data_IF_274367649656
#
_entry.id   IF_274367649656
#
_cell.length_a   1.000
_cell.length_b   1.000
_cell.length_c   1.000
_cell.angle_alpha   90.00
_cell.angle_beta   90.00
_cell.angle_gamma   90.00
#
_symmetry.space_group_name_H-M   'P 1'
#
loop_
_entity.id
_entity.type
_entity.pdbx_description
1 polymer ?
#
# COMPACT_ATOMS: atom_id res chain seq x y z
N UNK A 1 -70.64 -52.00 -60.17
CA UNK A 1 -69.20 -51.86 -60.63
C UNK A 1 -68.20 -50.71 -59.61
N UNK A 2 -67.49 -51.14 -59.22
CA UNK A 2 -66.58 -49.89 -57.83
C UNK A 2 -65.75 -51.34 -58.25
N UNK A 3 -64.23 -50.16 -58.85
CA UNK A 3 -62.92 -50.92 -58.88
C UNK A 3 -62.50 -50.45 -57.14
N UNK A 4 -61.82 -50.84 -56.28
CA UNK A 4 -61.18 -50.30 -55.11
C UNK A 4 -59.57 -49.56 -55.28
N UNK A 5 -59.78 -48.57 -54.64
CA UNK A 5 -58.05 -47.50 -54.85
C UNK A 5 -57.30 -48.12 -53.75
N UNK A 6 -55.95 -47.96 -54.38
CA UNK A 6 -54.70 -48.51 -53.39
C UNK A 6 -54.37 -47.53 -53.20
N UNK A 7 -54.07 -47.88 -50.87
CA UNK A 7 -53.45 -46.79 -50.36
C UNK A 7 -52.11 -46.70 -51.08
N UNK A 8 -51.23 -45.21 -50.57
CA UNK A 8 -50.67 -44.73 -51.06
C UNK A 8 -49.55 -45.19 -49.85
N UNK A 9 -48.06 -45.71 -50.04
CA UNK A 9 -46.89 -45.91 -48.75
C UNK A 9 -46.50 -44.51 -48.43
N UNK A 10 -46.81 -44.69 -46.90
CA UNK A 10 -45.92 -43.97 -46.06
C UNK A 10 -44.14 -44.65 -46.20
N UNK A 11 -43.53 -43.75 -46.92
CA UNK A 11 -41.63 -44.00 -46.73
C UNK A 11 -41.46 -43.37 -45.30
N UNK A 12 -41.35 -44.94 -44.73
CA UNK A 12 -40.52 -44.53 -43.30
C UNK A 12 -39.23 -44.41 -43.60
N UNK A 13 -38.42 -43.16 -43.60
CA UNK A 13 -37.13 -42.84 -42.97
C UNK A 13 -36.88 -43.02 -41.96
N UNK A 14 -35.93 -44.07 -41.82
CA UNK A 14 -35.31 -44.69 -40.69
C UNK A 14 -34.48 -43.69 -39.77
N UNK A 15 -35.19 -43.85 -38.20
CA UNK A 15 -34.96 -43.21 -37.23
C UNK A 15 -33.28 -42.47 -36.80
N UNK A 16 -32.44 -43.36 -37.84
CA UNK A 16 -31.26 -43.14 -37.41
C UNK A 16 -30.45 -42.21 -38.13
N UNK A 17 -30.66 -41.84 -38.67
CA UNK A 17 -30.23 -40.56 -39.54
C UNK A 17 -30.56 -39.22 -38.19
N UNK A 18 -31.13 -39.39 -37.50
CA UNK A 18 -31.68 -37.71 -36.27
C UNK A 18 -30.52 -38.13 -35.50
N UNK A 19 -30.47 -39.22 -35.07
CA UNK A 19 -29.49 -39.50 -33.57
C UNK A 19 -28.11 -39.44 -33.79
N UNK A 20 -27.49 -39.48 -35.53
CA UNK A 20 -26.01 -39.41 -35.92
C UNK A 20 -25.85 -37.91 -36.07
N UNK A 21 -26.52 -36.93 -36.43
CA UNK A 21 -26.50 -35.47 -36.47
C UNK A 21 -26.71 -34.75 -34.85
N UNK A 22 -27.51 -35.47 -34.01
CA UNK A 22 -27.41 -35.12 -32.62
C UNK A 22 -25.95 -35.09 -31.77
N UNK A 23 -25.45 -36.43 -32.08
CA UNK A 23 -24.48 -37.26 -31.25
C UNK A 23 -23.24 -35.69 -32.18
N UNK A 24 -23.24 -35.89 -33.27
CA UNK A 24 -21.72 -34.82 -34.18
C UNK A 24 -22.04 -33.63 -33.39
N UNK A 25 -23.04 -32.69 -33.59
CA UNK A 25 -23.42 -31.85 -33.26
C UNK A 25 -23.46 -31.58 -31.28
N UNK A 26 -23.28 -32.33 -30.70
CA UNK A 26 -22.99 -32.56 -29.36
C UNK A 26 -21.74 -32.74 -28.75
N UNK A 27 -20.51 -33.61 -29.72
CA UNK A 27 -18.97 -33.40 -29.73
C UNK A 27 -18.85 -32.44 -30.27
N UNK A 28 -18.99 -31.64 -31.08
CA UNK A 28 -18.47 -30.60 -31.08
C UNK A 28 -18.57 -29.91 -31.12
N UNK A 29 -20.07 -29.19 -29.53
CA UNK A 29 -20.16 -28.43 -28.68
C UNK A 29 -19.09 -29.09 -27.46
N UNK A 30 -18.79 -30.15 -27.48
CA UNK A 30 -17.95 -30.24 -26.73
C UNK A 30 -16.16 -30.20 -26.65
N UNK A 31 -16.28 -30.36 -28.06
CA UNK A 31 -14.31 -29.95 -28.59
C UNK A 31 -14.42 -28.49 -28.29
N UNK A 32 -15.13 -28.10 -28.62
CA UNK A 32 -15.30 -26.23 -28.81
C UNK A 32 -15.00 -25.52 -27.21
N UNK A 33 -15.66 -26.64 -26.01
CA UNK A 33 -15.30 -25.74 -24.88
C UNK A 33 -14.04 -26.56 -24.63
N UNK A 34 -13.30 -27.27 -24.99
CA UNK A 34 -12.23 -28.06 -24.36
C UNK A 34 -11.02 -27.21 -25.01
N UNK A 35 -10.98 -26.70 -25.72
CA UNK A 35 -10.03 -25.31 -26.23
C UNK A 35 -9.79 -24.18 -25.45
N UNK A 36 -10.67 -23.84 -24.91
CA UNK A 36 -10.90 -22.77 -23.54
C UNK A 36 -10.15 -23.18 -22.71
N UNK A 37 -9.02 -23.12 -22.20
CA UNK A 37 -8.80 -23.42 -21.19
C UNK A 37 -8.87 -21.78 -20.16
N UNK A 38 -9.58 -21.96 -19.30
CA UNK A 38 -10.48 -20.95 -18.35
C UNK A 38 -9.19 -19.65 -18.61
N UNK A 39 -9.35 -18.96 -19.27
CA UNK A 39 -9.22 -17.77 -19.05
C UNK A 39 -8.59 -17.24 -17.42
N UNK A 40 -7.58 -17.64 -16.99
CA UNK A 40 -7.83 -16.80 -15.85
C UNK A 40 -7.77 -15.72 -15.55
N UNK A 41 -8.63 -15.12 -15.17
CA UNK A 41 -9.41 -13.67 -14.84
C UNK A 41 -8.12 -13.14 -14.45
N UNK A 42 -7.41 -12.10 -15.30
CA UNK A 42 -5.96 -11.62 -14.73
C UNK A 42 -6.78 -10.76 -13.70
N UNK A 43 -5.82 -11.30 -12.15
CA UNK A 43 -6.01 -10.77 -11.05
C UNK A 43 -5.93 -8.71 -11.08
N UNK A 44 -6.94 -8.04 -10.03
CA UNK A 44 -6.78 -6.69 -10.04
C UNK A 44 -5.82 -5.84 -10.50
N UNK A 45 -4.02 -6.79 -10.69
CA UNK A 45 -3.56 -5.66 -10.66
C UNK A 45 -2.55 -6.30 -12.31
N UNK A 46 -3.61 -7.10 -12.99
CA UNK A 46 -3.30 -7.55 -14.29
C UNK A 46 -1.87 -8.41 -14.30
N UNK A 47 -0.99 -8.53 -15.67
CA UNK A 47 -0.20 -9.75 -15.68
C UNK A 47 1.57 -9.51 -15.32
N UNK A 48 1.23 -7.95 -14.49
CA UNK A 48 2.85 -7.67 -13.46
C UNK A 48 2.49 -7.93 -12.48
N UNK A 49 1.35 -7.58 -11.84
CA UNK A 49 1.49 -8.04 -10.08
C UNK A 49 1.91 -9.34 -10.00
N UNK A 50 2.56 -8.96 -8.77
CA UNK A 50 3.32 -10.16 -8.16
C UNK A 50 2.62 -10.91 -6.86
N UNK A 51 2.19 -12.39 -7.00
CA UNK A 51 1.42 -12.92 -5.85
C UNK A 51 1.39 -12.55 -4.54
N UNK A 52 0.72 -12.27 -3.78
CA UNK A 52 0.80 -12.57 -2.41
C UNK A 52 1.43 -13.31 -1.98
N UNK A 53 2.02 -13.29 -0.96
CA UNK A 53 2.91 -14.58 0.00
C UNK A 53 2.12 -14.19 1.09
N UNK A 54 2.92 -15.17 2.40
CA UNK A 54 2.48 -15.40 3.43
C UNK A 54 3.28 -14.05 4.28
N UNK A 55 4.46 -13.62 3.75
CA UNK A 55 5.29 -12.41 4.10
C UNK A 55 4.16 -11.29 4.91
N UNK A 56 4.48 -10.74 6.14
CA UNK A 56 4.00 -9.94 6.90
C UNK A 56 4.19 -8.78 6.71
N UNK A 57 2.82 -8.14 5.78
CA UNK A 57 2.66 -7.33 5.05
C UNK A 57 2.99 -7.01 3.23
N UNK A 58 2.81 -8.62 2.91
CA UNK A 58 3.27 -9.03 1.66
C UNK A 58 3.13 -7.63 0.46
N UNK A 59 3.75 -7.57 -0.57
CA UNK A 59 4.06 -6.57 -1.38
C UNK A 59 3.00 -7.21 -2.47
N UNK A 60 3.01 -8.66 -2.20
CA UNK A 60 1.75 -8.85 -3.75
C UNK A 60 0.19 -8.22 -3.48
N UNK A 61 0.12 -8.29 -4.90
CA UNK A 61 -1.31 -6.86 -5.30
C UNK A 61 -2.09 -7.76 -6.28
N UNK A 62 -1.76 -9.26 -6.15
CA UNK A 62 -2.92 -9.82 -7.47
C UNK A 62 -4.22 -9.82 -6.40
N UNK A 63 -4.65 -10.12 -4.58
CA UNK A 63 -5.71 -10.24 -4.29
C UNK A 63 -5.45 -9.09 -3.23
N UNK A 64 -6.44 -8.14 -2.74
CA UNK A 64 -6.84 -7.35 -1.79
C UNK A 64 -6.75 -8.80 -0.56
N UNK A 65 -6.16 -7.81 0.98
CA UNK A 65 -6.30 -8.82 2.09
C UNK A 65 -7.29 -8.42 2.53
N UNK A 66 -8.55 -9.17 2.56
CA UNK A 66 -9.72 -9.04 3.31
C UNK A 66 -9.72 -8.64 5.42
N UNK A 67 -8.30 -8.58 5.83
CA UNK A 67 -7.87 -8.71 7.16
C UNK A 67 -7.56 -6.88 7.62
N UNK A 68 -7.82 -5.99 5.89
CA UNK A 68 -7.20 -4.89 6.40
C UNK A 68 -8.20 -3.95 6.08
N UNK A 69 -8.78 -3.06 6.78
CA UNK A 69 -9.63 -2.04 5.74
C UNK A 69 -9.31 -1.60 4.18
N UNK A 70 -9.96 -1.12 3.07
CA UNK A 70 -9.72 -0.89 1.99
C UNK A 70 -9.82 0.39 1.84
N UNK A 71 -8.37 1.63 1.84
CA UNK A 71 -8.67 2.35 1.31
C UNK A 71 -9.32 3.11 -0.04
N UNK A 72 -10.46 3.07 -0.22
CA UNK A 72 -11.08 3.79 -1.28
C UNK A 72 -12.85 4.33 -1.06
N UNK A 73 -12.91 5.45 -0.81
CA UNK A 73 -14.24 6.30 -0.82
C UNK A 73 -13.67 6.74 0.41
N UNK A 74 -14.07 6.77 1.81
CA UNK A 74 -13.99 7.19 3.45
C UNK A 74 -13.85 5.98 3.94
N UNK A 75 -12.95 6.20 5.31
CA UNK A 75 -12.83 5.75 6.42
C UNK A 75 -12.68 6.45 7.70
N UNK A 76 -13.65 6.14 8.45
CA UNK A 76 -13.66 6.83 9.41
C UNK A 76 -13.29 6.17 10.50
N UNK A 77 -12.36 7.45 11.32
CA UNK A 77 -11.00 7.00 12.19
C UNK A 77 -11.61 7.71 13.84
N UNK A 78 -12.11 6.82 14.99
CA UNK A 78 -11.80 7.47 15.98
C UNK A 78 -10.73 7.59 16.90
N UNK A 79 -10.55 8.86 17.77
CA UNK A 79 -9.39 9.19 18.53
C UNK A 79 -9.58 9.11 19.80
N UNK A 80 -9.32 8.52 20.59
CA UNK A 80 -9.21 8.04 22.25
C UNK A 80 -8.38 8.66 23.25
N UNK A 81 -8.62 9.54 23.64
CA UNK A 81 -7.22 10.51 24.53
C UNK A 81 -7.40 9.81 25.65
N UNK A 82 -6.54 9.00 26.52
CA UNK A 82 -6.03 8.25 27.48
C UNK A 82 -5.33 9.17 28.88
N UNK A 83 -5.47 9.44 29.56
CA UNK A 83 -4.94 10.03 30.69
C UNK A 83 -4.97 9.03 32.06
N UNK A 84 -3.44 9.56 32.96
CA UNK A 84 -3.64 8.14 33.84
C UNK A 84 -3.37 8.53 35.41
N UNK A 85 -3.65 7.86 36.27
CA UNK A 85 -3.46 8.39 37.64
C UNK A 85 -2.21 8.70 38.02
N UNK A 86 -2.06 9.57 38.71
CA UNK A 86 -0.92 10.30 39.24
C UNK A 86 -0.71 11.37 38.12
N UNK A 87 -0.84 11.84 36.98
CA UNK A 87 -0.71 13.18 36.01
C UNK A 87 -1.36 13.64 35.88
N UNK A 88 -1.43 14.75 35.46
CA UNK A 88 -2.50 15.75 34.74
C UNK A 88 -1.44 16.75 33.05
N UNK A 89 -2.95 16.18 32.30
CA UNK A 89 -2.43 16.54 31.45
C UNK A 89 -2.07 17.83 31.20
N UNK A 90 -1.11 18.40 30.66
CA UNK A 90 -0.64 19.82 30.03
C UNK A 90 -1.75 20.30 28.74
N UNK A 91 -1.71 19.41 27.96
CA UNK A 91 -2.25 19.56 26.16
C UNK A 91 -3.95 19.01 26.81
N UNK A 92 -4.56 19.55 25.84
CA UNK A 92 -5.80 18.86 25.71
C UNK A 92 -5.76 18.23 24.42
N UNK A 93 -6.83 17.40 24.45
CA UNK A 93 -7.70 16.39 23.34
C UNK A 93 -7.63 16.73 22.10
N UNK A 94 -8.34 18.55 21.87
CA UNK A 94 -8.59 19.22 20.65
C UNK A 94 -6.80 19.87 20.34
N UNK A 95 -6.00 19.60 21.39
CA UNK A 95 -4.65 20.38 20.28
C UNK A 95 -3.57 19.23 20.09
N UNK A 96 -4.11 17.92 20.60
CA UNK A 96 -3.43 16.55 19.92
C UNK A 96 -3.94 16.02 19.19
N UNK A 97 -5.39 15.94 18.87
CA UNK A 97 -5.88 16.04 17.59
C UNK A 97 -5.56 16.94 16.11
N UNK A 98 -5.15 18.61 16.87
CA UNK A 98 -4.71 19.44 15.74
C UNK A 98 -3.28 19.14 15.60
N UNK A 99 -2.38 18.40 16.13
CA UNK A 99 -1.17 17.80 15.46
C UNK A 99 -1.62 17.15 14.39
N UNK A 100 -2.23 16.32 14.56
CA UNK A 100 -2.03 14.85 13.21
C UNK A 100 -3.25 15.66 12.30
N UNK A 101 -4.44 16.04 12.63
CA UNK A 101 -4.98 16.65 11.53
C UNK A 101 -5.41 18.38 11.76
N UNK A 102 -5.83 18.57 10.56
CA UNK A 102 -6.32 17.97 9.21
C UNK A 102 -4.91 17.14 8.24
N UNK A 103 -3.55 17.03 9.32
CA UNK A 103 -2.16 16.87 7.91
C UNK A 103 -2.32 15.59 7.65
N UNK A 104 -2.71 14.94 8.24
CA UNK A 104 -2.79 13.06 8.03
C UNK A 104 -3.57 12.97 6.81
N UNK A 105 -5.02 13.54 6.97
CA UNK A 105 -6.10 13.02 5.87
C UNK A 105 -5.17 13.73 4.56
N UNK A 106 -4.88 15.34 4.96
CA UNK A 106 -4.52 15.59 3.37
C UNK A 106 -3.65 14.81 2.65
N UNK A 107 -2.77 14.56 3.37
CA UNK A 107 -1.55 13.60 3.06
C UNK A 107 -1.93 12.37 2.20
N UNK A 108 -3.06 11.68 3.06
CA UNK A 108 -3.76 10.43 2.26
C UNK A 108 -4.48 11.04 0.93
N UNK A 109 -5.83 12.21 1.03
CA UNK A 109 -6.34 12.79 0.40
C UNK A 109 -4.93 13.08 -1.31
N UNK A 110 -4.11 13.59 -1.17
CA UNK A 110 -2.66 13.95 -1.85
C UNK A 110 -2.27 12.67 -2.62
N UNK A 111 -2.03 11.59 -1.67
CA UNK A 111 -1.09 10.19 -2.37
C UNK A 111 -2.41 9.69 -2.83
N UNK A 112 -3.63 9.53 -2.72
CA UNK A 112 -4.99 8.85 -3.50
C UNK A 112 -5.01 9.48 -4.35
N UNK A 113 -5.23 10.71 -4.84
CA UNK A 113 -6.11 11.82 -5.88
C UNK A 113 -7.41 11.80 -5.39
N UNK A 114 -7.49 12.20 -4.61
CA UNK A 114 -8.82 11.71 -4.01
C UNK A 114 -9.68 10.83 -4.07
N UNK A 115 -8.95 10.01 -4.03
CA UNK A 115 -10.12 8.45 -3.95
C UNK A 115 -10.00 7.84 -2.86
N UNK A 116 -9.16 8.23 -1.73
CA UNK A 116 -9.54 7.96 -0.36
C UNK A 116 -9.43 9.03 0.10
N UNK A 117 -10.51 9.31 1.61
CA UNK A 117 -10.37 10.01 2.27
C UNK A 117 -10.54 9.60 4.40
N UNK A 118 -9.15 10.04 4.96
CA UNK A 118 -9.48 9.64 6.47
C UNK A 118 -10.20 10.87 7.34
N UNK A 119 -11.12 10.28 7.80
CA UNK A 119 -12.33 11.25 8.73
C UNK A 119 -11.60 11.17 10.68
N UNK A 120 -11.00 11.53 10.72
CA UNK A 120 -11.00 11.77 12.22
C UNK A 120 -12.27 12.13 12.61
N UNK A 121 -12.76 11.58 14.11
CA UNK A 121 -13.54 11.67 14.94
C UNK A 121 -12.77 11.78 16.36
N UNK A 122 -12.26 12.53 16.47
CA UNK A 122 -11.87 13.00 18.02
C UNK A 122 -12.47 12.77 18.99
N UNK A 123 -12.75 12.53 20.57
CA UNK A 123 -13.39 12.49 21.62
C UNK A 123 -12.81 13.39 22.39
N UNK A 124 -13.38 14.69 22.24
CA UNK A 124 -12.68 15.65 23.15
C UNK A 124 -12.79 15.69 24.39
N UNK A 125 -12.37 15.33 24.98
CA UNK A 125 -12.28 14.57 26.44
C UNK A 125 -10.99 13.39 26.91
N UNK A 126 -10.46 13.41 28.27
CA UNK A 126 -9.73 12.57 28.40
C UNK A 126 -10.92 11.73 29.58
N UNK A 127 -9.93 10.51 28.84
CA UNK A 127 -10.62 9.08 29.80
C UNK A 127 -9.52 8.41 30.68
N UNK A 128 -10.03 8.18 31.54
CA UNK A 128 -8.83 7.77 32.97
C UNK A 128 -9.22 6.71 32.75
N UNK A 129 -7.83 5.86 32.55
CA UNK A 129 -6.82 4.68 33.03
C UNK A 129 -7.40 4.27 34.26
N UNK A 130 -7.09 2.94 34.22
CA UNK A 130 -7.17 2.69 36.02
C UNK A 130 -5.69 2.88 36.85
N UNK A 131 -4.59 2.41 36.00
CA UNK A 131 -3.42 2.75 36.48
C UNK A 131 -2.46 3.72 36.03
N UNK A 132 -1.57 3.54 36.58
CA UNK A 132 -0.49 4.60 36.01
C UNK A 132 0.13 4.21 35.09
N UNK A 133 0.34 5.05 34.43
CA UNK A 133 1.44 5.00 33.41
C UNK A 133 2.62 4.06 33.14
N UNK A 134 3.65 4.30 34.26
CA UNK A 134 4.53 3.21 34.59
C UNK A 134 3.97 2.15 34.67
N UNK A 135 3.20 2.07 35.14
CA UNK A 135 2.95 0.27 35.43
C UNK A 135 2.70 -0.23 34.11
N UNK A 136 2.37 0.27 32.75
CA UNK A 136 2.56 -0.79 31.59
C UNK A 136 3.63 -0.79 31.14
N UNK A 137 4.70 0.12 31.73
CA UNK A 137 5.96 0.29 30.97
C UNK A 137 5.77 0.67 29.46
N UNK A 138 5.22 0.68 28.99
CA UNK A 138 5.22 2.07 27.66
C UNK A 138 7.03 2.20 27.01
N UNK A 139 7.40 1.52 26.27
CA UNK A 139 8.67 1.67 25.63
C UNK A 139 8.62 0.76 24.25
N UNK A 140 9.74 1.48 23.12
CA UNK A 140 9.86 0.79 21.74
C UNK A 140 9.83 -0.87 22.30
N UNK A 141 10.42 -1.10 22.76
CA UNK A 141 10.59 -2.77 22.49
C UNK A 141 9.57 -3.20 23.79
N UNK A 142 7.92 -3.34 23.56
CA UNK A 142 7.39 -3.15 24.66
C UNK A 142 7.06 -4.67 24.97
N UNK A 143 7.02 -5.48 26.02
CA UNK A 143 6.64 -6.33 26.57
C UNK A 143 5.05 -6.61 26.29
N UNK A 144 4.94 -7.98 25.64
CA UNK A 144 3.56 -8.17 25.08
C UNK A 144 2.59 -7.81 26.03
N UNK A 145 2.56 -9.01 27.45
CA UNK A 145 1.64 -8.80 28.88
C UNK A 145 1.31 -7.55 28.97
N UNK A 146 2.67 -6.43 28.84
CA UNK A 146 2.04 -5.16 29.31
C UNK A 146 0.82 -4.50 28.58
N UNK A 147 1.73 -4.54 27.12
CA UNK A 147 1.11 -4.09 26.03
C UNK A 147 -0.40 -4.29 25.88
N UNK A 148 -0.46 -5.57 26.23
CA UNK A 148 -1.82 -6.26 25.96
C UNK A 148 -3.20 -5.66 27.29
N UNK A 149 -2.12 -5.48 29.02
CA UNK A 149 -2.63 -5.07 30.06
C UNK A 149 -3.57 -3.51 29.21
N UNK A 150 -2.42 -2.49 28.59
CA UNK A 150 -2.80 -1.21 28.82
C UNK A 150 -3.87 -0.90 27.76
N UNK A 151 -4.40 -2.45 26.12
CA UNK A 151 -4.85 -2.34 25.16
C UNK A 151 -6.34 -2.56 25.85
N UNK A 152 -6.17 -3.55 26.68
CA UNK A 152 -7.65 -4.30 27.53
C UNK A 152 -7.94 -3.02 28.60
N UNK A 153 -7.16 -2.02 28.96
CA UNK A 153 -8.07 -0.77 29.72
C UNK A 153 -7.86 0.21 28.66
N UNK A 154 -7.38 0.62 27.75
CA UNK A 154 -7.83 1.52 27.26
C UNK A 154 -9.46 1.32 26.31
N UNK A 155 -9.67 0.15 25.74
CA UNK A 155 -10.84 -0.54 25.32
C UNK A 155 -11.90 -0.04 26.08
N UNK A 156 -11.78 -1.05 27.48
CA UNK A 156 -12.40 -0.78 28.71
C UNK A 156 -12.78 0.24 28.81
N UNK A 157 -11.77 1.77 28.74
CA UNK A 157 -12.53 2.65 29.34
C UNK A 157 -13.31 3.76 28.41
N UNK A 158 -13.15 3.28 26.83
CA UNK A 158 -13.61 3.65 25.44
C UNK A 158 -14.90 3.18 25.74
N UNK A 159 -15.46 1.72 25.61
CA UNK A 159 -16.31 1.54 25.71
C UNK A 159 -17.75 1.90 25.90
N UNK A 160 -17.11 3.01 27.14
CA UNK A 160 -18.42 3.66 27.75
C UNK A 160 -19.18 4.81 26.95
N UNK A 161 -18.13 5.21 26.42
CA UNK A 161 -18.36 6.41 25.74
C UNK A 161 -17.85 6.54 23.50
N UNK A 162 -17.81 5.27 23.19
CA UNK A 162 -17.76 5.37 21.85
C UNK A 162 -17.90 4.00 21.52
N UNK A 163 -19.17 3.85 20.41
CA UNK A 163 -19.82 2.79 20.05
C UNK A 163 -18.58 2.29 18.62
N UNK A 164 -17.86 1.39 18.85
CA UNK A 164 -16.35 0.85 18.12
C UNK A 164 -17.12 0.07 16.75
N UNK A 165 -18.46 -0.23 16.77
CA UNK A 165 -19.11 -0.06 15.59
C UNK A 165 -18.62 0.50 14.48
N UNK A 166 -19.02 1.79 14.79
CA UNK A 166 -19.39 3.10 13.70
C UNK A 166 -18.15 3.36 12.94
N UNK A 167 -16.65 2.96 13.24
CA UNK A 167 -15.21 3.03 13.02
C UNK A 167 -14.49 2.27 12.51
N UNK A 168 -13.58 2.60 11.45
CA UNK A 168 -12.76 1.74 10.90
C UNK A 168 -11.70 1.67 11.39
N UNK A 169 -10.85 2.31 11.93
CA UNK A 169 -10.04 2.87 12.68
C UNK A 169 -9.84 2.97 14.69
N UNK A 170 -8.45 2.90 14.60
CA UNK A 170 -9.04 3.26 16.54
C UNK A 170 -7.86 3.90 16.60
N UNK A 171 -7.48 5.40 16.96
CA UNK A 171 -5.69 5.43 17.41
C UNK A 171 -6.42 5.32 19.34
N UNK A 172 -5.49 5.13 19.50
CA UNK A 172 -5.40 5.27 21.04
C UNK A 172 -4.02 6.28 21.45
N UNK A 173 -4.28 7.82 21.88
CA UNK A 173 -3.66 8.78 22.26
C UNK A 173 -3.59 8.47 23.85
N UNK A 174 -2.18 8.70 24.20
CA UNK A 174 -1.79 8.87 25.58
C UNK A 174 -1.47 10.11 25.61
N UNK A 175 -1.86 10.47 27.24
CA UNK A 175 -1.28 11.78 27.34
C UNK A 175 0.40 11.81 27.56
N UNK A 176 0.86 12.77 26.58
CA UNK A 176 2.40 12.53 26.63
C UNK A 176 2.90 13.34 28.04
N UNK A 177 2.60 13.88 28.61
CA UNK A 177 2.98 14.41 30.19
C UNK A 177 2.98 13.64 31.03
N UNK A 178 2.25 12.56 30.76
CA UNK A 178 2.65 11.18 31.92
C UNK A 178 3.84 10.36 32.07
N UNK A 179 4.41 10.16 33.42
CA UNK A 179 5.87 9.72 33.23
C UNK A 179 5.71 8.36 32.86
N UNK A 180 6.68 7.97 32.63
CA UNK A 180 6.68 6.33 31.83
C UNK A 180 6.29 6.31 30.28
N UNK A 181 5.50 7.67 29.96
CA UNK A 181 5.17 7.64 28.67
C UNK A 181 6.61 7.67 27.50
N UNK A 182 6.75 6.62 26.90
CA UNK A 182 7.99 6.73 25.69
C UNK A 182 7.16 7.08 24.31
N UNK A 183 7.95 7.98 24.07
CA UNK A 183 6.95 8.42 22.18
C UNK A 183 7.56 7.23 21.10
N UNK A 184 9.09 6.95 21.62
CA UNK A 184 9.31 5.86 20.47
C UNK A 184 8.12 4.64 20.44
N UNK A 185 7.71 4.28 21.41
CA UNK A 185 6.55 3.37 21.93
C UNK A 185 4.78 3.17 20.81
N UNK A 186 5.37 4.74 19.99
CA UNK A 186 4.53 4.95 18.58
C UNK A 186 4.36 3.96 17.84
N UNK A 187 2.98 3.00 17.64
CA UNK A 187 2.93 1.98 16.76
C UNK A 187 1.66 1.67 16.29
N UNK A 188 1.67 0.61 15.21
CA UNK A 188 0.65 0.10 14.95
C UNK A 188 0.42 -1.23 15.72
N UNK A 189 -0.31 -1.59 16.63
CA UNK A 189 -0.70 -2.85 17.31
C UNK A 189 -1.63 -3.97 16.74
N UNK A 190 -0.79 -5.09 16.21
CA UNK A 190 -1.82 -6.04 15.25
C UNK A 190 -2.34 -7.00 16.29
N UNK A 191 -3.46 -7.02 16.82
CA UNK A 191 -3.80 -7.99 17.95
C UNK A 191 -3.84 -9.59 17.80
N UNK A 192 -2.86 -10.70 18.83
CA UNK A 192 -2.98 -11.83 18.08
C UNK A 192 -3.99 -12.22 18.52
N UNK A 193 -4.94 -12.06 19.52
CA UNK A 193 -6.40 -12.19 19.68
C UNK A 193 -7.56 -10.85 19.74
N UNK A 194 -8.23 -11.06 18.28
CA UNK A 194 -8.68 -9.74 18.01
C UNK A 194 -10.04 -9.72 19.14
N UNK A 195 -10.10 -8.39 19.41
CA UNK A 195 -10.94 -8.13 20.41
C UNK A 195 -12.20 -8.12 19.97
N UNK A 196 -13.59 -8.55 20.64
CA UNK A 196 -14.50 -8.30 20.25
C UNK A 196 -15.62 -6.76 21.07
N UNK A 197 -16.02 -6.40 20.62
CA UNK A 197 -16.76 -4.82 21.45
C UNK A 197 -17.72 -4.37 20.75
N UNK A 198 -19.29 -3.67 21.03
CA UNK A 198 -20.10 -2.94 19.87
C UNK A 198 -20.43 -4.08 18.74
N UNK A 199 -20.41 -5.14 18.99
CA UNK A 199 -20.69 -6.52 17.45
C UNK A 199 -19.42 -6.24 16.80
N UNK A 200 -18.58 -5.35 16.59
CA UNK A 200 -17.44 -5.37 15.51
C UNK A 200 -15.95 -6.30 16.22
N UNK A 201 -15.45 -6.15 15.25
CA UNK A 201 -13.82 -6.89 15.94
C UNK A 201 -12.69 -6.10 15.50
N UNK A 202 -11.81 -5.90 16.43
CA UNK A 202 -10.45 -4.53 16.57
C UNK A 202 -9.85 -6.30 16.21
N UNK A 203 -9.42 -5.94 15.41
CA UNK A 203 -7.66 -6.74 14.88
C UNK A 203 -6.46 -6.14 14.99
N UNK A 204 -6.39 -4.49 14.79
CA UNK A 204 -5.48 -3.62 15.18
C UNK A 204 -5.59 -2.62 15.87
N UNK A 205 -5.18 -1.51 16.19
CA UNK A 205 -4.99 -0.58 16.99
C UNK A 205 -3.39 0.01 16.93
N UNK A 206 -3.75 1.50 16.44
CA UNK A 206 -2.59 2.74 16.28
C UNK A 206 -2.48 2.99 17.82
N UNK A 207 -1.72 2.95 18.38
CA UNK A 207 -1.15 3.27 19.86
C UNK A 207 -0.20 4.41 19.60
N UNK A 208 -0.50 6.01 19.94
CA UNK A 208 0.09 7.24 20.12
C UNK A 208 0.41 7.64 21.32
N UNK A 209 1.64 7.71 21.23
CA UNK A 209 2.88 8.22 22.28
C UNK A 209 3.42 9.41 22.50
N UNK A 210 3.05 10.21 21.03
CA UNK A 210 3.65 11.79 20.48
C UNK A 210 3.89 12.80 21.57
N UNK A 211 4.88 12.82 21.86
CA UNK A 211 5.25 14.10 22.82
C UNK A 211 3.92 15.40 21.77
N UNK A 212 4.40 16.69 22.42
CA UNK A 212 3.85 17.88 22.01
C UNK A 212 5.10 19.03 21.09
N UNK A 213 5.06 19.23 20.17
CA UNK A 213 4.43 18.67 19.19
C UNK A 213 5.31 17.27 18.17
N UNK A 214 4.10 16.48 17.64
CA UNK A 214 4.47 14.89 17.36
C UNK A 214 5.51 15.29 16.06
N UNK A 215 6.05 14.23 15.94
CA UNK A 215 6.86 13.77 14.33
C UNK A 215 6.11 14.08 13.57
N UNK A 216 6.87 14.61 12.40
CA UNK A 216 6.00 14.94 11.27
C UNK A 216 5.54 13.80 10.70
N UNK A 217 4.98 13.61 9.98
CA UNK A 217 3.95 12.45 9.56
C UNK A 217 4.18 10.93 10.27
N UNK A 218 4.35 10.83 11.41
CA UNK A 218 4.09 9.40 12.35
C UNK A 218 2.73 8.96 12.08
N UNK A 219 1.46 10.03 11.89
CA UNK A 219 0.24 9.09 12.43
C UNK A 219 -0.03 8.34 10.94
N UNK A 220 0.39 9.42 9.81
CA UNK A 220 0.25 8.74 8.49
C UNK A 220 0.92 7.56 8.28
N UNK A 221 2.19 7.37 8.72
CA UNK A 221 3.14 6.07 8.94
C UNK A 221 2.34 5.05 9.28
N UNK A 222 2.18 5.42 10.43
CA UNK A 222 1.00 4.20 11.16
C UNK A 222 -0.25 4.09 11.01
N UNK A 223 -0.88 4.56 9.84
CA UNK A 223 -1.97 4.66 9.61
C UNK A 223 -1.86 3.27 7.95
N UNK A 224 -0.74 4.01 7.42
CA UNK A 224 -0.18 2.59 5.93
C UNK A 224 0.18 1.29 6.72
N UNK A 225 0.13 1.14 7.90
CA UNK A 225 0.37 -0.22 8.11
C UNK A 225 -1.07 -0.72 8.49
N UNK A 226 -1.80 -0.07 9.10
CA UNK A 226 -3.22 -0.39 9.18
C UNK A 226 -4.13 -0.30 7.76
N UNK A 227 -3.42 0.00 6.55
CA UNK A 227 -3.75 0.00 4.85
C UNK A 227 -3.03 -1.39 4.38
N UNK A 228 -2.04 -1.80 5.33
CA UNK A 228 -1.05 -3.39 4.84
C UNK A 228 -0.12 -2.84 4.06
N UNK A 229 0.79 -1.99 4.01
CA UNK A 229 1.65 -1.49 3.82
C UNK A 229 2.90 -2.16 4.65
N UNK A 230 3.87 -2.34 4.35
CA UNK A 230 4.97 -2.60 5.56
C UNK A 230 6.25 -1.58 5.67
N UNK A 231 7.03 -2.01 6.68
CA UNK A 231 8.14 -0.87 6.80
C UNK A 231 8.75 -0.90 5.83
N UNK A 232 9.60 -0.30 5.21
CA UNK A 232 10.44 -0.04 3.92
C UNK A 232 11.93 -0.01 4.86
N UNK A 233 12.28 0.99 5.77
CA UNK A 233 13.37 1.20 6.58
C UNK A 233 14.31 -0.77 7.14
N UNK A 234 15.47 -0.56 6.98
CA UNK A 234 16.17 -2.07 7.65
C UNK A 234 16.33 -1.55 9.10
N UNK A 235 15.67 -2.55 9.73
CA UNK A 235 16.05 -2.93 11.08
C UNK A 235 17.00 -3.84 11.27
N UNK A 236 18.53 -3.06 12.02
CA UNK A 236 19.34 -3.85 11.92
C UNK A 236 19.34 -5.03 13.17
N UNK A 237 19.98 -6.23 13.24
CA UNK A 237 19.42 -6.94 14.29
C UNK A 237 20.38 -6.91 15.79
N UNK A 238 21.76 -6.24 15.38
CA UNK A 238 22.81 -5.88 16.21
C UNK A 238 22.13 -3.96 16.81
N UNK A 239 21.09 -3.52 16.22
CA UNK A 239 20.85 -1.90 17.11
C UNK A 239 21.89 -1.44 15.85
N UNK A 240 22.95 -1.80 14.81
CA UNK A 240 23.89 -0.67 14.88
C UNK A 240 23.23 -0.65 12.73
N UNK A 241 23.97 0.71 12.31
CA UNK A 241 24.02 1.01 11.37
C UNK A 241 22.93 2.20 10.74
N UNK A 242 22.57 2.06 9.63
CA UNK A 242 21.42 3.16 9.08
C UNK A 242 20.66 2.00 8.93
N UNK A 243 19.18 3.11 9.23
CA UNK A 243 18.16 2.20 8.64
C UNK A 243 17.37 2.51 7.34
N UNK A 244 17.61 3.76 7.06
CA UNK A 244 16.64 3.83 5.82
C UNK A 244 17.86 3.78 4.62
N UNK A 245 18.48 2.64 4.63
CA UNK A 245 19.38 2.20 3.71
C UNK A 245 18.90 1.63 2.36
N UNK A 246 17.43 0.96 2.21
CA UNK A 246 16.71 0.18 1.30
C UNK A 246 16.12 1.19 0.64
N UNK A 247 15.40 2.80 1.20
CA UNK A 247 14.53 3.52 0.29
C UNK A 247 14.68 4.97 0.34
N UNK A 248 15.50 5.37 1.74
CA UNK A 248 15.77 6.59 2.10
C UNK A 248 14.87 7.63 2.43
N UNK A 249 14.60 8.32 1.62
CA UNK A 249 13.49 9.85 1.55
C UNK A 249 12.40 9.17 1.16
N UNK A 250 12.15 8.27 0.08
CA UNK A 250 11.38 7.86 -1.14
C UNK A 250 9.93 7.48 -1.15
N UNK A 251 9.67 7.02 -0.07
CA UNK A 251 8.50 6.64 0.50
C UNK A 251 8.37 6.27 2.24
N UNK A 252 6.73 7.24 2.45
CA UNK A 252 6.61 7.49 3.96
C UNK A 252 6.79 6.40 4.87
N UNK A 253 6.33 4.89 4.46
CA UNK A 253 7.09 3.89 5.16
C UNK A 253 8.65 3.39 4.85
N UNK A 254 9.42 4.06 4.25
CA UNK A 254 10.81 4.23 4.75
C UNK A 254 10.77 5.02 6.21
N UNK A 255 10.72 6.35 5.86
CA UNK A 255 11.21 7.04 6.70
C UNK A 255 9.95 7.91 6.52
N UNK A 256 9.08 8.49 7.69
CA UNK A 256 8.20 9.45 8.53
C UNK A 256 8.97 11.24 8.50
N UNK A 257 10.08 11.03 8.66
CA UNK A 257 10.59 12.18 8.14
C UNK A 257 11.35 12.53 6.54
N UNK A 258 11.17 11.92 5.42
CA UNK A 258 11.61 11.62 3.99
C UNK A 258 11.59 12.77 3.42
N UNK A 259 12.04 12.71 2.52
CA UNK A 259 11.64 14.60 1.80
C UNK A 259 11.28 14.62 0.77
N UNK A 260 10.65 13.18 0.65
CA UNK A 260 9.69 12.79 -0.64
C UNK A 260 8.76 11.61 0.01
N UNK A 261 8.22 11.89 0.90
CA UNK A 261 7.14 10.75 1.15
C UNK A 261 5.96 10.54 0.90
N UNK A 262 5.91 10.65 -0.27
CA UNK A 262 4.88 10.22 -1.40
C UNK A 262 4.67 8.61 -1.11
N UNK A 263 3.77 7.81 -1.03
CA UNK A 263 3.68 6.37 -1.22
C UNK A 263 4.39 5.65 -2.87
N UNK A 264 5.22 5.31 -2.94
CA UNK A 264 5.88 4.41 -4.12
C UNK A 264 4.24 4.59 -4.93
N UNK A 265 4.67 4.35 -6.24
CA UNK A 265 3.74 3.83 -7.56
C UNK A 265 3.26 2.80 -7.19
N UNK A 266 3.87 1.57 -6.33
CA UNK A 266 3.50 0.23 -6.18
C UNK A 266 2.55 -0.02 -5.11
N UNK A 267 2.87 0.84 -3.80
CA UNK A 267 1.72 0.99 -2.86
C UNK A 267 0.84 1.49 -3.29
N UNK A 268 0.96 2.53 -4.05
CA UNK A 268 -0.34 3.44 -4.64
C UNK A 268 -1.31 2.25 -5.37
N UNK A 269 -0.64 1.38 -6.59
CA UNK A 269 -1.42 0.60 -7.01
C UNK A 269 -2.31 -0.83 -5.78
N UNK A 270 -1.08 -0.98 -4.93
CA UNK A 270 -1.64 -2.21 -4.33
C UNK A 270 -2.55 -1.82 -3.38
N UNK A 271 -3.10 -0.51 -3.49
CA UNK A 271 -4.22 0.55 -2.19
C UNK A 271 -5.14 0.41 -3.31
N UNK A 272 -4.85 0.50 -4.59
CA UNK A 272 -6.20 0.53 -5.54
C UNK A 272 -6.17 1.98 -6.20
N UNK A 273 -5.18 3.40 -5.04
CA UNK A 273 -5.27 4.44 -6.08
C UNK A 273 -4.60 4.61 -7.24
N UNK A 274 -4.01 3.79 -7.97
CA UNK A 274 -3.42 4.00 -8.95
C UNK A 274 -3.91 2.04 -10.13
N UNK A 275 -4.51 2.27 -11.28
CA UNK A 275 -5.26 1.09 -11.82
C UNK A 275 -4.55 0.69 -13.01
N UNK A 276 -4.44 -0.51 -13.10
CA UNK A 276 -4.00 -1.25 -14.91
C UNK A 276 -4.14 0.06 -15.56
N UNK A 277 -4.63 1.18 -15.95
CA UNK A 277 -4.46 2.11 -16.84
C UNK A 277 -3.35 2.88 -16.83
N UNK A 278 -2.81 2.78 -15.58
CA UNK A 278 -1.62 4.10 -15.17
C UNK A 278 -0.24 3.15 -15.45
N UNK A 279 -0.25 2.00 -15.50
CA UNK A 279 0.85 0.88 -15.21
C UNK A 279 1.12 0.27 -17.06
N UNK A 280 2.40 0.26 -16.97
CA UNK A 280 2.70 -0.19 -17.93
C UNK A 280 3.69 -1.46 -17.64
N UNK A 281 2.81 -3.00 -18.34
CA UNK A 281 3.39 -3.86 -18.24
C UNK A 281 4.56 -4.31 -19.31
N UNK A 282 6.09 -4.37 -18.81
CA UNK A 282 6.84 -4.84 -20.02
C UNK A 282 7.47 -6.34 -19.85
N UNK A 283 7.04 -7.12 -20.91
CA UNK A 283 6.97 -8.25 -20.88
C UNK A 283 7.86 -9.13 -21.61
N UNK A 284 8.21 -8.66 -22.49
CA UNK A 284 8.73 -9.24 -23.61
C UNK A 284 10.15 -8.72 -23.76
N UNK A 285 11.26 -9.71 -24.45
CA UNK A 285 12.64 -9.09 -24.45
C UNK A 285 12.36 -7.90 -25.46
N UNK A 286 13.59 -7.49 -25.46
CA UNK A 286 13.90 -6.19 -26.28
C UNK A 286 13.53 -4.78 -25.51
N UNK A 287 14.01 -3.36 -26.60
CA UNK A 287 13.47 -2.61 -25.79
C UNK A 287 12.00 -1.65 -26.48
N UNK A 288 12.12 -1.26 -25.05
CA UNK A 288 10.27 -0.27 -25.53
C UNK A 288 10.29 1.27 -24.97
N UNK A 289 9.59 2.02 -25.85
CA UNK A 289 9.82 3.58 -25.39
C UNK A 289 8.31 3.52 -24.72
N UNK A 290 8.66 4.83 -23.68
CA UNK A 290 7.23 5.05 -22.62
C UNK A 290 7.40 6.58 -22.58
N UNK A 291 6.24 6.95 -22.20
CA UNK A 291 6.15 8.73 -22.03
C UNK A 291 5.70 8.15 -20.25
N UNK A 292 6.29 8.50 -19.24
CA UNK A 292 5.87 8.80 -17.93
C UNK A 292 5.88 9.77 -17.11
N UNK A 293 4.71 10.08 -16.71
CA UNK A 293 4.38 11.21 -15.98
C UNK A 293 4.50 11.33 -14.49
N UNK A 294 5.03 12.39 -13.80
CA UNK A 294 5.59 12.37 -12.62
C UNK A 294 4.57 11.55 -11.26
N UNK A 295 4.78 10.55 -10.70
CA UNK A 295 3.58 10.41 -9.52
C UNK A 295 3.00 11.21 -8.86
N UNK A 296 3.61 12.37 -8.55
CA UNK A 296 2.78 13.43 -7.56
C UNK A 296 1.81 13.89 -8.51
N UNK A 297 1.94 14.53 -9.62
CA UNK A 297 1.09 15.14 -10.60
C UNK A 297 -0.21 15.26 -10.29
N UNK A 298 -1.66 15.96 -10.05
CA UNK A 298 -2.63 15.98 -10.12
C UNK A 298 -2.97 14.91 -10.57
N UNK A 299 -3.80 13.96 -10.97
CA UNK A 299 -4.65 12.99 -11.88
C UNK A 299 -6.55 13.14 -11.49
N UNK A 300 -7.03 13.33 -12.56
CA UNK A 300 -8.50 13.00 -12.31
C UNK A 300 -8.72 11.77 -12.64
N UNK A 301 -9.79 11.35 -11.74
CA UNK A 301 -9.75 10.05 -11.24
C UNK A 301 -10.80 9.65 -12.45
N UNK A 302 -11.10 8.41 -12.93
CA UNK A 302 -11.90 7.83 -14.14
C UNK A 302 -11.12 8.46 -15.56
N UNK A 303 -10.65 9.52 -15.15
CA UNK A 303 -10.66 10.01 -16.93
C UNK A 303 -9.12 9.74 -16.84
N UNK A 304 -8.40 10.28 -16.22
CA UNK A 304 -6.58 10.25 -16.44
C UNK A 304 -6.27 8.88 -16.90
N UNK A 305 -5.61 8.39 -17.91
CA UNK A 305 -4.80 7.49 -18.25
C UNK A 305 -3.65 7.28 -18.59
N UNK A 306 -2.91 8.76 -18.02
CA UNK A 306 -1.27 8.69 -18.32
C UNK A 306 -0.39 7.42 -17.70
N UNK A 307 0.58 7.07 -18.61
CA UNK A 307 1.14 6.05 -17.53
C UNK A 307 2.17 6.96 -16.02
N UNK A 308 1.86 6.16 -15.10
CA UNK A 308 2.90 6.97 -14.09
C UNK A 308 3.59 5.84 -13.45
N UNK A 309 3.50 4.56 -13.78
CA UNK A 309 4.21 3.72 -13.73
C UNK A 309 4.98 2.46 -14.69
N UNK A 310 6.04 2.02 -14.46
CA UNK A 310 6.39 1.16 -15.51
C UNK A 310 6.80 0.17 -14.76
N UNK A 311 6.29 -1.51 -15.03
CA UNK A 311 6.50 -2.53 -13.99
C UNK A 311 7.22 -3.84 -15.53
N UNK A 312 8.47 -3.87 -15.31
CA UNK A 312 9.21 -5.08 -15.20
C UNK A 312 9.48 -6.42 -14.32
N UNK A 313 8.00 -7.68 -14.65
CA UNK A 313 8.66 -8.68 -13.40
C UNK A 313 9.78 -9.65 -14.40
N UNK A 314 10.46 -9.05 -13.38
CA UNK A 314 11.67 -10.10 -13.00
C UNK A 314 11.89 -11.55 -13.09
N UNK A 315 10.96 -11.98 -11.66
CA UNK A 315 10.84 -13.33 -11.40
C UNK A 315 9.67 -14.14 -10.48
N UNK A 316 9.44 -14.74 -9.88
CA UNK A 316 8.30 -15.52 -9.18
C UNK A 316 7.38 -13.99 -8.41
N UNK A 317 7.93 -13.83 -7.66
CA UNK A 317 7.77 -12.89 -6.27
C UNK A 317 8.42 -11.52 -6.45
N UNK A 318 9.60 -11.08 -7.69
CA UNK A 318 9.93 -10.42 -7.58
C UNK A 318 9.61 -9.15 -9.25
N UNK A 319 10.11 -7.92 -9.60
CA UNK A 319 9.83 -7.15 -10.15
C UNK A 319 10.53 -5.58 -10.25
N UNK A 320 11.17 -5.31 -11.36
CA UNK A 320 11.86 -3.43 -11.30
C UNK A 320 10.71 -2.54 -11.76
N UNK A 321 10.89 -1.94 -10.56
CA UNK A 321 9.64 -0.65 -10.73
C UNK A 321 10.15 0.77 -11.19
N UNK A 322 9.58 1.18 -12.36
CA UNK A 322 10.09 2.55 -12.97
C UNK A 322 9.14 3.70 -12.85
N UNK A 323 9.42 4.98 -11.92
CA UNK A 323 8.25 5.62 -11.89
C UNK A 323 8.76 7.15 -12.16
N UNK A 324 8.30 8.36 -12.32
CA UNK A 324 8.99 9.43 -12.27
C UNK A 324 8.61 10.00 -11.35
N UNK A 325 9.25 10.93 -10.21
CA UNK A 325 9.05 11.56 -9.14
C UNK A 325 9.31 12.83 -9.03
N UNK A 326 8.89 13.75 -8.77
CA UNK A 326 8.94 15.62 -8.91
C UNK A 326 8.54 16.49 -7.80
N UNK A 327 8.79 17.53 -7.81
CA UNK A 327 8.61 18.42 -6.38
C UNK A 327 7.64 18.57 -6.17
N UNK A 328 6.44 18.23 -6.06
CA UNK A 328 4.88 17.99 -5.71
C UNK A 328 4.00 17.74 -4.77
N UNK A 329 2.79 17.63 -4.56
CA UNK A 329 2.11 16.91 -3.27
C UNK A 329 2.55 16.85 -2.20
N UNK A 330 2.92 15.41 -2.00
CA UNK A 330 3.69 15.29 -1.00
C UNK A 330 5.18 15.28 -0.83
N UNK A 331 5.60 15.28 -2.10
CA UNK A 331 6.84 15.70 -2.65
C UNK A 331 7.73 16.57 -2.45
N UNK A 332 6.75 17.90 -2.15
CA UNK A 332 7.15 19.20 -2.72
C UNK A 332 8.97 19.74 -1.67
N UNK A 333 9.38 18.90 -0.73
CA UNK A 333 10.35 18.76 -0.55
C UNK A 333 11.77 18.55 -1.00
N UNK A 334 11.57 17.12 -1.78
CA UNK A 334 12.34 16.75 -2.45
C UNK A 334 13.79 16.94 -2.89
N UNK A 335 15.03 16.20 -2.63
CA UNK A 335 16.15 16.69 -2.80
C UNK A 335 16.11 16.70 -4.61
N UNK A 336 15.58 16.00 -5.16
CA UNK A 336 15.94 15.79 -6.93
C UNK A 336 14.27 15.36 -7.31
N UNK A 337 14.84 15.36 -8.53
CA UNK A 337 13.65 15.33 -9.59
C UNK A 337 14.09 14.23 -10.61
N UNK A 338 13.24 13.17 -11.23
CA UNK A 338 14.03 12.44 -11.90
C UNK A 338 13.01 10.72 -12.40
N UNK A 339 13.58 9.90 -13.23
CA UNK A 339 13.17 8.68 -13.37
C UNK A 339 13.61 7.54 -12.25
N UNK A 340 12.91 7.56 -10.93
CA UNK A 340 13.15 6.84 -9.92
C UNK A 340 13.06 5.23 -10.55
N UNK A 341 14.26 4.19 -9.76
CA UNK A 341 14.03 3.04 -10.26
C UNK A 341 13.94 2.33 -8.77
N UNK A 342 13.49 1.02 -8.84
CA UNK A 342 13.34 0.16 -7.53
C UNK A 342 13.01 -1.23 -8.13
N UNK A 343 13.04 -2.28 -7.01
CA UNK A 343 12.86 -3.73 -6.75
C UNK A 343 12.35 -3.62 -6.20
N UNK A 344 11.12 -4.28 -6.52
CA UNK A 344 9.95 -4.96 -5.24
C UNK A 344 9.84 -6.47 -4.99
N UNK A 345 10.04 -6.83 -3.67
CA UNK A 345 9.90 -8.23 -3.22
C UNK A 345 8.57 -8.66 -2.55
N UNK A 346 7.85 -9.32 -3.21
CA UNK A 346 6.40 -9.77 -2.65
C UNK A 346 6.73 -10.71 -1.60
N UNK A 347 7.56 -11.76 -1.64
CA UNK A 347 7.90 -12.81 -0.50
C UNK A 347 8.78 -12.29 0.90
N UNK A 348 9.25 -11.26 0.92
CA UNK A 348 10.24 -10.28 1.99
C UNK A 348 9.07 -9.63 2.89
N UNK A 349 9.42 -10.24 4.19
CA UNK A 349 8.41 -9.73 5.01
C UNK A 349 8.90 -7.82 5.77
N UNK A 350 8.47 -7.16 6.06
CA UNK A 350 7.77 -5.33 7.13
C UNK A 350 9.29 -5.15 7.25
N UNK A 351 10.33 -4.34 6.89
CA UNK A 351 11.46 -4.40 7.66
C UNK A 351 12.77 -5.09 6.95
N UNK A 352 12.71 -6.04 6.28
CA UNK A 352 13.43 -6.63 5.69
C UNK A 352 13.97 -6.94 4.37
N UNK A 353 13.45 -5.23 4.15
CA UNK A 353 13.85 -4.58 2.62
C UNK A 353 12.69 -5.10 1.49
N UNK A 354 11.66 -5.14 1.54
CA UNK A 354 10.64 -5.57 0.12
C UNK A 354 10.61 -4.60 -0.69
N UNK A 355 10.93 -3.68 -0.61
CA UNK A 355 11.09 -2.36 -1.75
C UNK A 355 12.93 -1.96 -1.12
N UNK A 356 13.39 -1.82 -2.10
CA UNK A 356 15.04 -1.36 -2.86
C UNK A 356 14.90 -0.38 -3.72
N UNK A 357 15.17 0.57 -3.65
CA UNK A 357 15.87 1.73 -4.27
C UNK A 357 17.18 1.57 -4.80
N UNK A 358 17.23 1.50 -6.26
CA UNK A 358 18.61 1.42 -7.10
C UNK A 358 19.17 2.51 -7.34
N UNK A 359 20.12 3.26 -6.98
CA UNK A 359 20.81 4.15 -6.96
C UNK A 359 21.69 4.78 -8.38
N UNK A 360 21.11 5.56 -8.84
CA UNK A 360 21.90 6.10 -10.29
C UNK A 360 23.17 6.75 -10.06
N UNK A 361 23.44 7.28 -9.07
CA UNK A 361 24.32 7.92 -8.37
C UNK A 361 25.29 7.51 -7.13
N UNK A 362 25.59 6.23 -7.27
CA UNK A 362 26.41 5.72 -5.97
C UNK A 362 27.28 5.98 -5.33
N UNK A 363 27.87 6.97 -5.59
CA UNK A 363 28.76 7.89 -4.85
C UNK A 363 28.50 9.49 -4.31
N UNK A 364 27.42 9.72 -4.64
CA UNK A 364 27.04 10.62 -3.69
C UNK A 364 26.99 10.97 -2.53
N UNK A 365 26.36 12.11 -2.14
CA UNK A 365 25.79 12.52 -0.80
C UNK A 365 25.06 13.79 -0.35
N UNK A 366 23.98 13.66 -1.96
CA UNK A 366 22.94 14.57 -2.05
C UNK A 366 22.21 15.03 -0.90
N UNK A 367 21.77 16.32 -0.80
CA UNK A 367 20.77 17.10 0.44
C UNK A 367 21.67 16.69 1.48
N UNK A 368 22.50 16.50 1.95
CA UNK A 368 23.62 16.24 3.05
C UNK A 368 23.15 17.22 3.90
N UNK A 369 22.49 16.66 5.42
CA UNK A 369 21.89 17.23 6.82
C UNK A 369 20.33 17.68 6.60
N UNK A 370 19.91 17.09 5.37
CA UNK A 370 18.34 17.10 5.28
C UNK A 370 17.55 15.81 5.24
N UNK A 371 18.59 15.42 4.24
CA UNK A 371 18.03 14.17 3.65
C UNK A 371 18.30 12.96 4.51
N UNK A 372 17.22 11.85 5.16
CA UNK A 372 17.65 11.32 6.23
C UNK A 372 18.92 10.10 5.85
N UNK A 373 19.14 9.77 3.99
CA UNK A 373 20.31 9.19 3.73
C UNK A 373 20.24 10.05 2.89
N UNK A 374 21.54 10.77 2.84
CA UNK A 374 22.24 11.39 1.82
C UNK A 374 22.58 10.35 0.72
N UNK A 375 23.21 9.30 0.92
CA UNK A 375 23.71 8.55 -0.39
C UNK A 375 22.25 8.03 -1.55
N UNK A 376 20.67 7.85 -0.85
CA UNK A 376 19.74 7.49 -1.88
C UNK A 376 18.99 9.15 -2.47
N UNK A 377 19.35 10.30 -1.63
CA UNK A 377 18.67 11.39 -2.20
C UNK A 377 18.78 11.94 -3.33
N UNK A 378 19.64 11.83 -4.09
CA UNK A 378 19.45 11.97 -5.72
C UNK A 378 19.59 10.81 -6.75
N UNK A 379 18.81 9.43 -6.15
CA UNK A 379 19.00 8.28 -7.18
C UNK A 379 17.84 8.45 -8.15
N UNK A 380 17.09 9.24 -8.57
CA UNK A 380 16.51 9.32 -9.82
C UNK A 380 17.40 9.59 -11.10
N UNK A 381 17.21 9.03 -11.82
CA UNK A 381 17.82 9.21 -13.29
C UNK A 381 17.26 10.49 -13.72
N UNK A 382 18.52 11.39 -14.41
CA UNK A 382 17.77 12.64 -15.24
C UNK A 382 17.84 12.07 -16.69
N UNK A 383 17.95 13.61 -17.26
CA UNK A 383 17.92 13.17 -18.66
C UNK A 383 18.88 13.02 -19.60
N UNK A 384 19.59 11.80 -20.20
CA UNK A 384 20.80 11.19 -20.90
C UNK A 384 21.44 10.13 -20.07
N UNK A 385 20.96 10.23 -18.78
CA UNK A 385 21.16 8.70 -18.07
C UNK A 385 20.67 8.00 -18.17
N UNK A 386 21.14 6.46 -17.71
CA UNK A 386 20.88 5.34 -17.83
C UNK A 386 21.42 4.15 -16.68
N UNK A 387 20.54 3.55 -16.21
CA UNK A 387 21.13 2.34 -15.20
C UNK A 387 20.30 1.02 -15.64
N UNK A 388 21.53 0.49 -15.74
CA UNK A 388 21.51 -1.19 -15.98
C UNK A 388 21.44 -2.26 -14.27
N UNK A 389 20.34 -2.92 -14.02
CA UNK A 389 19.94 -3.67 -12.52
C UNK A 389 20.61 -4.95 -12.49
N UNK A 390 21.70 -5.31 -13.44
CA UNK A 390 22.61 -6.37 -13.19
C UNK A 390 21.90 -7.66 -13.12
N UNK A 391 21.67 -8.73 -12.13
CA UNK A 391 21.19 -9.76 -12.41
C UNK A 391 19.51 -9.90 -12.93
N UNK A 392 18.84 -8.71 -12.55
CA UNK A 392 17.43 -8.46 -13.16
C UNK A 392 17.76 -8.04 -14.60
N UNK A 393 18.35 -8.39 -15.51
CA UNK A 393 18.61 -8.32 -16.66
C UNK A 393 17.64 -7.06 -17.86
N UNK A 394 17.89 -5.66 -16.94
CA UNK A 394 16.70 -4.48 -16.93
C UNK A 394 17.58 -3.51 -17.17
N UNK A 395 17.30 -2.81 -18.34
CA UNK A 395 18.20 -1.25 -18.43
C UNK A 395 17.34 -0.34 -18.82
N UNK A 396 16.94 0.81 -18.15
CA UNK A 396 16.45 1.80 -18.10
C UNK A 396 17.38 2.98 -18.28
N UNK A 397 16.82 3.61 -19.67
CA UNK A 397 17.59 5.05 -20.26
C UNK A 397 16.65 6.10 -20.34
N UNK A 398 16.64 7.47 -19.42
CA UNK A 398 16.25 8.42 -19.42
C UNK A 398 16.77 9.47 -20.87
N UNK A 399 15.90 9.48 -21.74
CA UNK A 399 15.93 10.27 -23.15
C UNK A 399 16.31 11.73 -23.33
N UNK A 400 14.41 12.28 -22.90
CA UNK A 400 14.30 13.73 -22.76
C UNK A 400 12.96 13.74 -21.45
N UNK A 401 12.96 15.28 -21.00
CA UNK A 401 11.57 15.64 -20.45
C UNK A 401 11.04 16.50 -21.60
N UNK A 402 9.83 16.25 -21.90
CA UNK A 402 9.08 16.79 -22.60
C UNK A 402 8.66 18.10 -22.03
N UNK A 403 7.37 18.56 -23.37
CA UNK A 403 6.98 19.92 -23.13
C UNK A 403 6.07 19.55 -21.97
N UNK A 404 5.33 19.03 -22.11
CA UNK A 404 4.05 18.70 -21.07
C UNK A 404 4.22 17.66 -19.42
N UNK A 405 6.12 17.33 -19.52
CA UNK A 405 6.54 17.31 -18.23
C UNK A 405 6.61 16.07 -18.53
N UNK A 406 6.19 15.13 -19.18
CA UNK A 406 6.77 13.63 -19.04
C UNK A 406 8.21 13.61 -19.34
N UNK A 407 8.48 12.38 -18.67
CA UNK A 407 9.54 11.45 -18.51
C UNK A 407 9.36 10.61 -20.08
N UNK A 408 10.49 10.93 -21.61
CA UNK A 408 10.87 9.84 -22.69
C UNK A 408 11.69 8.79 -21.51
N UNK A 409 11.20 8.07 -21.67
CA UNK A 409 12.40 6.29 -21.09
C UNK A 409 11.99 4.98 -21.88
N UNK A 410 13.26 4.33 -22.39
CA UNK A 410 13.19 3.15 -22.91
C UNK A 410 14.02 2.42 -22.10
N UNK A 411 13.13 1.35 -21.77
CA UNK A 411 13.22 0.60 -21.06
C UNK A 411 13.63 -1.13 -22.08
N UNK A 412 14.72 -1.47 -21.97
CA UNK A 412 15.28 -2.65 -22.50
C UNK A 412 15.12 -3.91 -21.22
N UNK A 413 14.54 -4.93 -22.24
CA UNK A 413 14.39 -6.49 -21.26
C UNK A 413 15.47 -7.38 -21.70
N UNK A 414 16.48 -7.90 -21.00
CA UNK A 414 17.43 -9.34 -21.49
C UNK A 414 16.43 -10.30 -22.06
#
# INVERSE_FOLDING_TARGET
>A
MVRPQTPMGVDRQPRWRRAGAVVTSMCAIAATTVVAGPAQAAGPGGPCALPRSQAHHSEGLDTWNPAYPRPLGHLDAVMVFLSFPGSRPRTTPAQLAADHFPGTSRFFDRASYGRFSLHPHPVNRWLRMPRSADSYRIQRDWDGDRRAAYLRDAIAAADRVVDFARYDLVYLVADPDAPGVDSDATKVVNLDRPVRVDGTVLRRIVTVFEHHPPDRNVLAHETGHVLDLPDLYHRPTDGKGDWDTHVGDWDLMGSQFGLASDPFGWHKWKLGWLTARHVRCVRSAGSTLHALHALEAPMRPGVDSRTRMIVVRTGETSAIVIEARGASGNDTTTCSEGVLVYRVLSDTASGGGPVQVLDAHPDSQACWGESVYPPLADAPLRAGESLSTGPDGVRVEVRARTADGAWTVAVQRE
#
